data_IF_706404624521
#
_entry.id   IF_706404624521
#
_cell.length_a   1.000
_cell.length_b   1.000
_cell.length_c   1.000
_cell.angle_alpha   90.00
_cell.angle_beta   90.00
_cell.angle_gamma   90.00
#
_symmetry.space_group_name_H-M   'P 1'
#
loop_
_entity.id
_entity.type
_entity.pdbx_description
1 polymer ?
#
# COMPACT_ATOMS: atom_id res chain seq x y z
N UNK A 1 -5.54 -0.14 9.26
CA UNK A 1 -6.03 -1.23 8.38
C UNK A 1 -5.98 -2.72 8.32
N UNK A 2 -5.66 -2.97 9.56
CA UNK A 2 -5.47 -4.42 9.72
C UNK A 2 -6.43 -4.40 10.84
N UNK A 3 -6.90 -3.82 11.52
CA UNK A 3 -7.79 -4.11 13.10
C UNK A 3 -7.26 -4.20 14.13
N UNK A 4 -8.08 -4.12 15.55
CA UNK A 4 -6.91 -4.49 16.77
C UNK A 4 -6.53 -5.37 16.94
N UNK A 5 -5.17 -5.12 17.70
CA UNK A 5 -4.10 -6.79 18.25
C UNK A 5 -4.78 -8.10 18.13
N UNK A 6 -5.98 -8.50 18.69
CA UNK A 6 -6.69 -9.06 19.37
C UNK A 6 -7.26 -10.28 17.84
N UNK A 7 -7.46 -9.30 16.78
CA UNK A 7 -7.94 -9.99 15.67
C UNK A 7 -7.53 -10.68 14.91
N UNK A 8 -6.10 -10.59 14.90
CA UNK A 8 -4.75 -11.53 14.26
C UNK A 8 -4.58 -13.08 14.76
N UNK A 9 -5.45 -13.34 16.06
CA UNK A 9 -5.58 -14.30 16.47
C UNK A 9 -6.42 -15.87 16.17
N UNK A 10 -6.59 -15.65 14.64
CA UNK A 10 -7.44 -16.59 14.35
C UNK A 10 -8.91 -17.18 14.74
N UNK A 11 -9.19 -16.92 15.59
CA UNK A 11 -10.56 -16.66 16.42
C UNK A 11 -11.55 -15.68 16.06
N UNK A 12 -11.79 -15.27 14.16
CA UNK A 12 -12.82 -14.44 14.20
C UNK A 12 -14.11 -15.18 13.32
N UNK A 13 -15.38 -14.84 13.49
CA UNK A 13 -16.49 -14.95 11.81
C UNK A 13 -15.64 -14.23 11.48
N UNK A 14 -16.36 -14.49 9.92
CA UNK A 14 -16.49 -13.44 8.80
C UNK A 14 -16.94 -12.37 9.06
N UNK A 15 -17.91 -11.95 9.73
CA UNK A 15 -18.44 -10.86 10.34
C UNK A 15 -18.06 -9.71 11.69
N UNK A 16 -16.63 -10.14 12.23
CA UNK A 16 -16.50 -9.24 13.18
C UNK A 16 -16.34 -7.69 12.81
N UNK A 17 -17.16 -6.98 13.11
CA UNK A 17 -17.13 -5.66 12.56
C UNK A 17 -15.62 -4.57 12.78
N UNK A 18 -14.73 -5.08 13.60
CA UNK A 18 -13.91 -4.73 13.98
C UNK A 18 -12.63 -4.83 12.79
N UNK A 19 -12.67 -5.71 11.82
CA UNK A 19 -12.07 -6.25 10.98
C UNK A 19 -11.66 -5.19 9.92
N UNK A 20 -10.22 -5.18 9.62
CA UNK A 20 -9.87 -3.53 9.06
C UNK A 20 -9.79 -4.19 7.36
N UNK A 21 -9.74 -3.17 6.64
CA UNK A 21 -9.54 -3.59 5.56
C UNK A 21 -8.61 -4.65 4.50
N UNK A 22 -7.20 -5.06 4.78
CA UNK A 22 -6.55 -5.77 4.78
C UNK A 22 -7.15 -7.52 4.66
N UNK A 23 -7.90 -7.79 6.27
CA UNK A 23 -8.52 -9.21 6.17
C UNK A 23 -10.08 -9.08 5.57
N UNK A 24 -10.66 -8.30 5.19
CA UNK A 24 -12.08 -8.37 4.85
C UNK A 24 -12.48 -8.41 3.39
N UNK A 25 -10.37 -7.54 2.66
CA UNK A 25 -10.46 -7.58 1.04
C UNK A 25 -10.03 -9.04 0.80
N UNK A 26 -9.17 -9.66 1.96
CA UNK A 26 -8.52 -10.97 1.31
C UNK A 26 -9.13 -12.26 1.47
N UNK A 27 -11.09 -12.40 2.88
CA UNK A 27 -11.88 -12.97 2.56
C UNK A 27 -12.59 -12.71 1.20
N UNK A 28 -13.20 -11.82 0.83
CA UNK A 28 -13.97 -11.52 -0.42
C UNK A 28 -13.25 -11.57 -1.30
N UNK A 29 -11.49 -11.45 -1.50
CA UNK A 29 -11.36 -12.13 -2.84
C UNK A 29 -11.42 -13.92 -2.98
N UNK A 30 -10.61 -14.40 -1.89
CA UNK A 30 -10.86 -15.81 -1.80
C UNK A 30 -12.02 -16.82 -1.99
N UNK A 31 -13.14 -15.59 -1.49
CA UNK A 31 -14.77 -16.14 -1.72
C UNK A 31 -14.80 -15.89 -3.10
N UNK A 32 -14.40 -14.97 -3.71
CA UNK A 32 -14.62 -15.00 -4.67
C UNK A 32 -13.85 -15.96 -5.54
N UNK A 33 -12.67 -16.27 -5.77
CA UNK A 33 -11.88 -17.10 -6.40
C UNK A 33 -13.09 -18.41 -6.30
N UNK A 34 -12.73 -18.91 -5.37
CA UNK A 34 -13.70 -20.46 -4.61
C UNK A 34 -15.08 -20.26 -5.75
N UNK A 35 -15.92 -19.17 -5.99
CA UNK A 35 -17.41 -18.76 -6.55
C UNK A 35 -17.12 -19.10 -8.39
N UNK A 36 -15.67 -18.73 -8.57
CA UNK A 36 -15.46 -18.66 -9.83
C UNK A 36 -14.86 -20.27 -10.38
N UNK A 37 -14.08 -20.98 -9.47
CA UNK A 37 -13.57 -22.24 -10.16
C UNK A 37 -14.82 -22.93 -10.84
N UNK A 38 -16.31 -23.37 -10.24
CA UNK A 38 -16.96 -23.86 -11.24
C UNK A 38 -16.92 -23.73 -12.86
N UNK A 39 -16.68 -22.18 -13.00
CA UNK A 39 -16.44 -21.86 -14.24
C UNK A 39 -15.21 -22.26 -15.21
N UNK A 40 -14.40 -22.64 -14.36
CA UNK A 40 -12.97 -22.93 -15.04
C UNK A 40 -12.11 -22.22 -14.91
N UNK A 41 -12.27 -21.20 -13.96
CA UNK A 41 -10.91 -19.95 -13.48
C UNK A 41 -10.34 -21.01 -12.15
N UNK A 42 -9.34 -20.85 -13.12
CA UNK A 42 -7.73 -21.07 -11.78
C UNK A 42 -6.83 -19.65 -11.49
N UNK A 43 -6.71 -19.77 -10.34
CA UNK A 43 -6.19 -18.55 -9.36
C UNK A 43 -4.36 -19.01 -8.99
N UNK A 44 -3.52 -18.25 -9.45
CA UNK A 44 -2.17 -17.79 -8.65
C UNK A 44 -2.06 -16.76 -7.78
N UNK A 45 -2.32 -16.61 -6.31
CA UNK A 45 -2.34 -15.50 -5.66
C UNK A 45 -0.78 -15.62 -5.07
N UNK A 46 -0.59 -13.93 -4.80
CA UNK A 46 1.00 -13.89 -4.08
C UNK A 46 0.89 -12.61 -3.22
N UNK A 47 0.98 -12.32 -2.10
CA UNK A 47 1.00 -11.24 -0.89
C UNK A 47 2.35 -10.66 -1.18
N UNK A 48 2.71 -9.91 -0.53
CA UNK A 48 3.65 -8.57 0.08
C UNK A 48 3.41 -7.81 0.70
N UNK A 49 4.55 -7.67 1.61
CA UNK A 49 4.24 -6.55 2.88
C UNK A 49 5.46 -5.86 2.67
N UNK A 50 5.29 -4.47 2.80
CA UNK A 50 6.53 -3.78 2.85
C UNK A 50 6.02 -2.68 3.44
N UNK A 51 7.77 -1.82 3.57
CA UNK A 51 7.32 -0.34 4.44
C UNK A 51 8.33 0.72 3.72
N UNK A 52 8.05 1.57 3.51
CA UNK A 52 8.64 2.66 3.11
C UNK A 52 8.82 3.54 4.44
N UNK A 53 10.23 3.79 4.75
CA UNK A 53 10.37 4.74 5.62
C UNK A 53 12.20 5.35 5.62
N UNK A 54 11.53 6.54 5.56
CA UNK A 54 13.29 7.46 5.65
C UNK A 54 13.52 7.23 3.42
N UNK A 55 12.95 7.15 2.64
CA UNK A 55 12.66 6.76 1.18
C UNK A 55 13.60 5.49 0.94
N UNK A 56 13.64 4.04 2.46
CA UNK A 56 14.08 3.14 2.08
C UNK A 56 12.43 1.77 2.00
N UNK A 57 13.45 1.20 1.30
CA UNK A 57 12.07 0.19 1.03
C UNK A 57 12.57 -1.30 2.29
N UNK A 58 11.54 -1.74 2.84
CA UNK A 58 11.74 -2.94 3.50
C UNK A 58 10.63 -3.76 3.03
N UNK A 59 11.47 -5.12 2.93
CA UNK A 59 10.52 -6.39 2.68
C UNK A 59 10.14 -6.82 4.52
N UNK A 60 9.33 -6.30 4.74
CA UNK A 60 8.35 -7.36 6.25
C UNK A 60 8.41 -8.87 6.08
N UNK A 61 8.18 -9.27 5.25
CA UNK A 61 8.21 -10.56 5.31
C UNK A 61 10.21 -11.15 5.37
N UNK A 62 11.25 -10.61 4.70
CA UNK A 62 12.36 -11.36 4.84
C UNK A 62 13.49 -10.42 5.82
N UNK A 63 14.01 -11.23 6.58
CA UNK A 63 14.60 -10.90 7.64
C UNK A 63 15.79 -10.02 7.56
N UNK A 64 16.50 -10.53 6.10
CA UNK A 64 17.55 -9.79 5.86
C UNK A 64 17.96 -8.49 4.86
N UNK A 65 16.25 -8.38 4.53
CA UNK A 65 15.74 -7.18 4.12
C UNK A 65 15.99 -5.56 5.61
N UNK A 66 15.03 -6.52 6.54
CA UNK A 66 14.67 -5.97 7.63
C UNK A 66 16.36 -5.43 8.83
N UNK A 67 17.34 -6.13 8.58
CA UNK A 67 18.86 -5.90 8.82
C UNK A 67 19.04 -5.14 8.17
N UNK A 68 18.80 -4.54 6.76
CA UNK A 68 19.78 -3.84 6.32
C UNK A 68 20.66 -4.33 5.17
N UNK A 69 20.88 -5.60 5.47
CA UNK A 69 21.55 -6.52 4.91
C UNK A 69 21.32 -6.76 3.00
N UNK A 70 20.25 -6.46 2.98
CA UNK A 70 19.57 -6.43 1.28
C UNK A 70 18.85 -5.23 0.85
N UNK A 71 19.07 -4.64 0.21
CA UNK A 71 18.79 -3.38 -0.16
C UNK A 71 17.34 -3.78 -1.72
N UNK A 72 16.27 -3.25 -0.98
CA UNK A 72 15.37 -3.47 -1.96
C UNK A 72 15.18 -2.11 -3.06
N UNK A 73 15.24 -1.91 -4.16
CA UNK A 73 15.06 -1.00 -4.88
C UNK A 73 13.50 -1.15 -6.24
N UNK A 74 13.50 0.37 -6.55
CA UNK A 74 12.24 -0.06 -7.64
C UNK A 74 12.81 -0.38 -9.29
N UNK A 75 12.42 -1.27 -9.57
CA UNK A 75 13.17 -1.66 -11.03
C UNK A 75 12.18 -1.61 -11.97
N UNK A 76 12.17 -0.95 -13.17
CA UNK A 76 10.82 -1.14 -13.97
C UNK A 76 10.99 -2.51 -14.51
N UNK A 77 9.53 -2.90 -14.59
CA UNK A 77 8.87 -3.97 -15.25
C UNK A 77 8.96 -4.23 -17.07
N UNK A 78 9.99 -5.17 -17.16
CA UNK A 78 9.95 -5.40 -19.13
C UNK A 78 8.36 -5.47 -19.83
N UNK A 79 7.44 -5.70 -18.49
CA UNK A 79 6.31 -5.45 -19.30
C UNK A 79 5.45 -3.80 -19.60
N UNK A 80 5.22 -3.51 -20.89
CA UNK A 80 4.86 -2.45 -21.43
C UNK A 80 4.13 -1.55 -20.50
N UNK A 81 4.22 -0.38 -19.93
CA UNK A 81 3.52 0.32 -18.92
C UNK A 81 4.70 0.58 -17.76
N UNK A 82 3.99 1.49 -16.78
CA UNK A 82 4.84 2.64 -15.61
C UNK A 82 4.62 1.14 -14.74
N UNK A 83 4.52 -0.60 -14.33
CA UNK A 83 4.60 -1.24 -13.95
C UNK A 83 6.14 -0.97 -13.40
N UNK A 84 5.75 -1.30 -12.08
CA UNK A 84 7.51 -1.38 -11.18
C UNK A 84 7.72 -2.82 -10.84
N UNK A 85 8.22 -3.36 -10.40
CA UNK A 85 8.74 -4.71 -9.47
C UNK A 85 9.64 -3.81 -8.83
N UNK A 86 9.78 -4.69 -7.54
CA UNK A 86 10.95 -4.30 -6.42
C UNK A 86 12.10 -5.12 -6.60
N UNK A 87 12.91 -5.14 -6.60
CA UNK A 87 14.02 -5.82 -6.28
C UNK A 87 14.23 -6.52 -5.07
N UNK A 88 14.68 -7.68 -4.92
CA UNK A 88 15.38 -8.38 -3.97
C UNK A 88 13.99 -8.34 -2.59
N UNK A 89 12.76 -8.59 -3.23
CA UNK A 89 11.58 -8.99 -2.56
C UNK A 89 10.81 -10.35 -3.47
N UNK A 90 10.69 -10.97 -2.66
CA UNK A 90 10.15 -12.27 -3.44
C UNK A 90 8.81 -12.62 -2.62
N UNK A 91 7.57 -12.44 -3.46
CA UNK A 91 6.34 -12.67 -2.92
C UNK A 91 5.77 -13.74 -2.60
N UNK A 92 5.32 -13.80 -1.51
CA UNK A 92 4.59 -15.34 -0.70
C UNK A 92 3.53 -15.95 -1.11
N UNK A 93 3.68 -16.76 -2.55
CA UNK A 93 2.35 -17.83 -2.90
C UNK A 93 1.69 -17.61 -1.87
N UNK A 94 0.03 -17.68 -1.83
CA UNK A 94 -0.61 -17.42 -1.18
C UNK A 94 -2.42 -18.56 -1.80
N UNK A 95 -2.38 -19.59 -0.63
CA UNK A 95 -3.81 -20.56 -1.17
C UNK A 95 -4.68 -20.37 -0.84
N UNK A 96 -4.41 -19.79 0.71
CA UNK A 96 -6.21 -19.37 1.48
C UNK A 96 -6.18 -18.35 2.38
N UNK A 97 -6.71 -17.91 2.89
CA UNK A 97 -7.33 -16.62 3.71
C UNK A 97 -6.12 -16.45 4.93
N UNK A 98 -5.98 -18.09 5.31
CA UNK A 98 -5.08 -18.18 6.64
C UNK A 98 -3.94 -18.15 7.08
N UNK A 99 -3.10 -18.86 5.60
CA UNK A 99 -1.83 -17.91 5.35
C UNK A 99 -1.78 -16.45 4.66
N UNK A 100 -2.65 -15.96 4.53
CA UNK A 100 -2.50 -14.51 4.21
C UNK A 100 -2.29 -13.58 5.74
N UNK A 101 -3.09 -14.51 6.85
CA UNK A 101 -3.17 -14.11 8.50
C UNK A 101 -1.98 -14.45 8.90
N UNK A 102 -1.41 -15.47 8.79
CA UNK A 102 -0.14 -15.61 9.29
C UNK A 102 0.82 -14.86 8.87
N UNK A 103 0.79 -14.24 7.35
CA UNK A 103 2.25 -13.29 6.78
C UNK A 103 1.58 -11.77 7.39
N UNK A 104 0.57 -11.55 7.61
CA UNK A 104 -0.07 -10.10 8.28
C UNK A 104 0.13 -10.01 9.57
N UNK A 105 0.42 -11.34 10.76
CA UNK A 105 1.04 -11.11 11.97
C UNK A 105 2.35 -11.13 12.15
N UNK A 106 3.34 -11.28 11.02
CA UNK A 106 4.34 -11.92 11.05
C UNK A 106 5.21 -10.28 10.78
N UNK A 107 4.15 -9.94 9.44
CA UNK A 107 4.67 -8.42 8.74
C UNK A 107 4.32 -7.38 9.91
N UNK A 108 3.26 -7.49 10.98
CA UNK A 108 2.94 -6.16 12.03
C UNK A 108 4.04 -6.48 13.05
N UNK A 109 4.24 -7.80 14.03
CA UNK A 109 5.33 -8.14 14.22
C UNK A 109 6.83 -7.12 13.88
N UNK A 110 7.42 -7.36 12.92
CA UNK A 110 8.63 -6.90 12.03
C UNK A 110 8.32 -5.50 12.07
N UNK A 111 7.47 -5.22 11.75
CA UNK A 111 7.28 -3.61 11.56
C UNK A 111 7.13 -3.20 12.84
N UNK A 112 6.28 -3.32 14.26
CA UNK A 112 6.27 -3.26 15.71
C UNK A 112 8.11 -3.23 15.99
N UNK A 113 8.74 -4.96 16.03
CA UNK A 113 10.32 -4.83 16.58
C UNK A 113 11.10 -3.42 15.98
N UNK A 114 10.77 -3.36 14.57
CA UNK A 114 11.85 -1.81 14.39
C UNK A 114 10.93 -0.84 14.96
N UNK A 115 10.35 -0.52 15.15
CA UNK A 115 9.58 0.88 16.28
C UNK A 115 9.68 0.70 17.48
N UNK A 116 9.88 -0.61 18.54
CA UNK A 116 10.44 -0.38 19.84
C UNK A 116 12.12 -0.22 19.61
N UNK A 117 12.75 -0.70 18.54
CA UNK A 117 14.18 -0.35 18.68
C UNK A 117 14.81 1.06 18.68
N UNK A 118 13.92 2.01 17.47
CA UNK A 118 13.88 3.13 17.09
C UNK A 118 12.81 4.44 17.67
N UNK A 119 12.01 4.07 18.90
CA UNK A 119 10.96 4.78 19.30
C UNK A 119 9.98 5.00 18.11
N UNK A 120 8.58 5.35 18.53
CA UNK A 120 7.25 5.44 17.53
C UNK A 120 7.17 5.82 16.42
N UNK A 121 7.41 4.71 15.94
CA UNK A 121 7.54 4.44 14.52
C UNK A 121 6.28 4.15 13.26
N UNK A 122 5.61 4.02 14.09
CA UNK A 122 4.42 3.29 13.29
C UNK A 122 3.34 4.42 12.52
N UNK A 123 3.77 5.57 12.89
CA UNK A 123 2.56 6.64 12.68
C UNK A 123 3.63 7.20 11.37
N UNK A 124 5.28 7.09 11.67
CA UNK A 124 5.95 7.78 10.78
C UNK A 124 6.48 6.62 9.65
N UNK A 125 5.76 5.69 9.07
CA UNK A 125 6.39 4.95 8.15
C UNK A 125 5.02 4.36 7.18
N UNK A 126 5.09 4.30 5.63
CA UNK A 126 4.12 3.87 4.97
C UNK A 126 4.00 2.21 5.10
N UNK A 127 2.51 1.74 5.18
CA UNK A 127 2.59 -0.05 5.31
C UNK A 127 2.31 0.31 4.07
N UNK A 128 2.53 -0.92 3.18
CA UNK A 128 1.73 -1.22 1.98
C UNK A 128 1.63 -2.97 1.77
N UNK A 129 0.48 -3.29 1.73
CA UNK A 129 0.08 -4.74 1.49
C UNK A 129 -0.19 -4.71 -0.30
N UNK A 130 0.74 -5.35 -0.95
CA UNK A 130 0.36 -5.52 -2.10
C UNK A 130 -0.03 -7.39 -2.50
N UNK A 131 -1.09 -7.61 -2.96
CA UNK A 131 -1.52 -9.29 -3.25
C UNK A 131 -1.77 -8.49 -4.77
N UNK A 132 -1.14 -9.78 -5.89
CA UNK A 132 -1.28 -9.97 -7.42
C UNK A 132 -1.70 -11.29 -7.66
N UNK A 133 -2.65 -11.20 -8.27
CA UNK A 133 -3.83 -12.12 -8.37
C UNK A 133 -3.77 -12.60 -10.13
N UNK A 134 -3.22 -13.69 -10.53
CA UNK A 134 -3.54 -14.10 -11.76
C UNK A 134 -3.98 -15.48 -11.99
N UNK A 135 -5.19 -14.97 -12.87
CA UNK A 135 -5.78 -15.72 -13.21
C UNK A 135 -6.33 -16.61 -14.61
N UNK A 136 -6.07 -18.07 -14.94
CA UNK A 136 -6.17 -18.62 -16.13
C UNK A 136 -7.79 -19.08 -16.37
N UNK A 137 -8.46 -19.07 -17.69
CA UNK A 137 -9.53 -19.99 -17.41
C UNK A 137 -9.56 -20.99 -18.02
N UNK A 138 -9.56 -22.28 -17.84
CA UNK A 138 -9.28 -23.95 -18.64
C UNK A 138 -10.12 -23.32 -20.13
N UNK A 139 -11.43 -23.11 -19.48
CA UNK A 139 -12.21 -23.44 -21.07
C UNK A 139 -12.24 -22.39 -22.18
N UNK A 140 -12.34 -21.09 -21.61
CA UNK A 140 -11.71 -20.12 -22.57
C UNK A 140 -10.33 -19.82 -23.28
N UNK A 141 -9.55 -20.36 -22.14
CA UNK A 141 -8.31 -19.82 -22.28
C UNK A 141 -7.86 -18.42 -21.98
N UNK A 142 -8.81 -17.65 -21.16
CA UNK A 142 -8.85 -16.36 -21.11
C UNK A 142 -7.75 -16.30 -20.12
N UNK A 143 -7.06 -14.68 -20.18
CA UNK A 143 -5.56 -14.70 -18.79
C UNK A 143 -6.16 -13.45 -18.22
N UNK A 144 -6.28 -13.42 -16.94
CA UNK A 144 -6.24 -12.09 -16.39
C UNK A 144 -5.37 -11.73 -15.54
N UNK A 145 -5.10 -10.42 -15.10
CA UNK A 145 -3.98 -10.27 -14.11
C UNK A 145 -4.31 -9.02 -13.19
N UNK A 146 -4.39 -9.21 -12.39
CA UNK A 146 -4.90 -8.11 -11.14
C UNK A 146 -3.79 -7.29 -9.75
N UNK A 147 -3.93 -6.43 -9.74
CA UNK A 147 -2.96 -6.26 -8.57
C UNK A 147 -3.85 -5.02 -7.45
N UNK A 148 -4.42 -5.64 -6.10
CA UNK A 148 -4.69 -4.53 -4.91
C UNK A 148 -3.82 -4.47 -4.47
N UNK A 149 -3.49 -2.97 -4.50
CA UNK A 149 -2.56 -2.12 -3.56
C UNK A 149 -3.54 -2.07 -1.84
N UNK A 150 -3.13 -1.85 -1.13
CA UNK A 150 -3.76 -1.42 0.33
C UNK A 150 -2.46 -0.42 1.12
N UNK A 151 -2.98 0.92 0.80
CA UNK A 151 -1.52 1.07 1.19
C UNK A 151 -1.45 2.22 2.94
N UNK A 152 -1.24 1.95 3.98
CA UNK A 152 -1.63 2.41 5.07
C UNK A 152 -0.24 4.16 5.24
N UNK A 153 -0.76 5.46 4.73
CA UNK A 153 0.03 6.15 4.95
C UNK A 153 0.20 6.56 6.48
N UNK A 154 1.90 7.29 6.28
CA UNK A 154 2.53 7.72 7.53
C UNK A 154 1.45 9.06 8.08
N UNK A 155 1.82 9.34 8.45
CA UNK A 155 1.05 10.52 9.44
C UNK A 155 1.45 11.81 8.60
N UNK A 156 0.40 13.07 8.67
CA UNK A 156 0.47 14.19 7.49
C UNK A 156 0.76 15.26 8.61
N UNK A 157 1.14 15.39 10.06
CA UNK A 157 1.55 16.13 10.24
C UNK A 157 2.49 17.13 10.10
N UNK A 158 2.58 17.91 10.36
CA UNK A 158 4.15 19.16 9.78
C UNK A 158 4.81 18.95 10.99
N UNK A 159 6.24 19.25 10.72
CA UNK A 159 7.76 19.15 11.18
C UNK A 159 7.96 20.03 11.83
N UNK A 160 7.16 21.71 11.89
CA UNK A 160 7.39 22.73 12.90
C UNK A 160 6.29 22.71 13.87
N UNK A 161 5.66 22.11 14.43
CA UNK A 161 4.63 21.53 15.20
C UNK A 161 5.13 20.45 15.95
N UNK A 162 6.13 19.48 15.66
CA UNK A 162 6.60 18.57 16.45
C UNK A 162 7.77 19.08 17.50
N UNK A 163 8.45 20.15 17.34
CA UNK A 163 9.58 20.25 18.18
C UNK A 163 10.69 19.88 18.28
N UNK A 164 11.22 19.04 16.66
CA UNK A 164 12.00 17.96 16.74
C UNK A 164 13.42 18.33 16.08
N UNK A 165 14.32 18.08 16.69
CA UNK A 165 15.86 18.25 16.41
C UNK A 165 16.65 17.15 15.78
N UNK A 166 17.43 17.22 15.69
CA UNK A 166 18.82 16.12 14.97
C UNK A 166 18.14 14.97 13.80
N UNK A 167 18.09 13.98 14.23
CA UNK A 167 17.86 12.65 13.21
C UNK A 167 16.64 12.86 12.98
N UNK A 168 15.45 13.31 14.34
CA UNK A 168 14.54 13.36 14.20
C UNK A 168 13.61 14.28 13.24
N UNK A 169 14.11 15.19 12.90
CA UNK A 169 14.03 16.46 11.84
C UNK A 169 14.10 15.85 10.76
N UNK A 170 15.41 14.91 10.17
CA UNK A 170 16.10 14.42 9.31
C UNK A 170 14.43 13.32 8.63
N UNK A 171 14.02 12.71 9.38
CA UNK A 171 13.23 11.83 9.93
C UNK A 171 11.48 12.02 9.60
N UNK A 172 11.27 13.57 10.09
CA UNK A 172 10.24 14.21 10.14
C UNK A 172 9.85 14.44 8.27
N UNK A 173 11.39 15.37 8.14
CA UNK A 173 11.44 15.85 6.82
C UNK A 173 10.87 15.07 5.58
N UNK A 174 11.56 13.34 5.48
CA UNK A 174 11.20 12.39 4.87
C UNK A 174 10.03 12.08 4.32
N UNK A 175 8.88 11.87 5.67
CA UNK A 175 8.09 11.55 5.68
C UNK A 175 7.06 12.58 4.93
N UNK A 176 7.42 13.65 5.28
CA UNK A 176 6.53 14.77 4.62
C UNK A 176 6.80 14.43 3.19
N UNK A 177 8.44 14.64 2.94
CA UNK A 177 8.76 14.89 1.91
C UNK A 177 7.74 13.52 0.49
N UNK A 178 7.71 12.38 1.12
CA UNK A 178 7.00 11.51 0.49
C UNK A 178 5.84 11.54 0.40
N UNK A 179 4.54 12.35 1.05
CA UNK A 179 2.94 12.64 0.96
C UNK A 179 3.29 14.62 0.39
N UNK A 180 4.37 15.34 0.61
CA UNK A 180 4.30 16.16 -0.46
C UNK A 180 4.15 15.91 -1.99
N UNK A 181 5.34 14.83 -2.24
CA UNK A 181 5.32 14.56 -3.34
C UNK A 181 4.28 13.45 -4.07
N UNK A 182 3.56 12.83 -3.14
CA UNK A 182 2.06 12.53 -3.91
C UNK A 182 1.09 13.37 -4.19
N UNK A 183 0.93 14.63 -3.37
CA UNK A 183 0.48 16.22 -3.80
C UNK A 183 1.05 16.67 -5.36
N UNK A 184 2.07 16.29 -5.45
CA UNK A 184 2.87 16.87 -6.34
C UNK A 184 2.13 16.02 -7.87
N UNK A 185 2.74 14.56 -7.83
CA UNK A 185 2.49 13.84 -8.54
C UNK A 185 0.64 13.97 -9.14
N UNK A 186 -0.51 14.63 -7.82
CA UNK A 186 -1.92 14.22 -8.30
C UNK A 186 -2.29 15.35 -8.91
N UNK A 187 -1.40 16.72 -8.32
CA UNK A 187 -1.59 17.78 -9.10
C UNK A 187 -0.71 18.04 -10.55
N UNK A 188 -0.07 17.09 -10.66
CA UNK A 188 0.48 17.19 -12.32
C UNK A 188 -0.29 16.16 -13.08
N UNK A 189 -0.96 15.12 -12.69
CA UNK A 189 -2.50 14.46 -13.21
C UNK A 189 -3.10 15.11 -13.94
N UNK A 190 -3.84 15.80 -12.48
CA UNK A 190 -5.19 16.81 -12.52
C UNK A 190 -4.62 17.83 -13.79
N UNK A 191 -3.64 18.32 -13.61
CA UNK A 191 -3.19 19.69 -15.05
C UNK A 191 -2.92 18.72 -16.38
N UNK A 192 -2.69 17.84 -16.20
CA UNK A 192 -2.14 16.53 -17.69
C UNK A 192 -0.94 16.93 -18.16
N UNK A 193 0.06 17.55 -17.29
CA UNK A 193 1.50 17.61 -17.31
C UNK A 193 2.10 16.99 -18.29
N UNK A 194 2.83 17.10 -18.95
CA UNK A 194 3.64 16.20 -20.14
C UNK A 194 4.86 15.04 -19.02
N UNK A 195 4.91 16.03 -18.01
CA UNK A 195 6.11 14.44 -17.15
C UNK A 195 5.31 14.84 -16.00
N UNK A 196 5.19 13.75 -15.31
CA UNK A 196 4.45 13.28 -13.91
C UNK A 196 5.83 12.98 -13.03
N UNK A 197 6.34 13.64 -11.82
CA UNK A 197 6.91 13.52 -11.04
C UNK A 197 7.02 12.12 -10.24
N UNK A 198 7.04 11.46 -10.32
CA UNK A 198 6.57 9.68 -9.94
C UNK A 198 7.72 9.30 -9.07
N UNK A 199 9.04 9.18 -9.68
CA UNK A 199 10.55 9.45 -9.01
C UNK A 199 10.96 10.13 -7.93
N UNK A 200 10.31 11.09 -7.53
CA UNK A 200 10.43 12.26 -6.63
C UNK A 200 10.75 11.73 -4.95
N UNK A 201 9.49 10.60 -5.09
CA UNK A 201 9.49 9.55 -3.54
C UNK A 201 9.31 7.82 -3.90
N UNK A 202 10.21 7.10 -3.14
CA UNK A 202 9.80 5.46 -3.65
C UNK A 202 8.46 5.65 -3.30
N UNK A 203 7.44 6.13 -2.66
CA UNK A 203 6.10 6.01 -2.79
C UNK A 203 5.45 5.93 -3.79
N UNK A 204 5.63 7.53 -4.24
CA UNK A 204 5.01 7.55 -5.61
C UNK A 204 5.58 6.99 -6.76
N UNK A 205 6.74 5.98 -6.44
CA UNK A 205 7.16 5.32 -7.81
C UNK A 205 6.34 4.02 -7.92
N UNK A 206 6.40 3.78 -6.53
CA UNK A 206 5.71 2.31 -5.89
C UNK A 206 4.41 2.20 -6.73
N UNK A 207 3.51 3.62 -6.32
CA UNK A 207 2.40 4.05 -6.59
C UNK A 207 1.60 4.61 -8.47
N UNK A 208 3.08 4.10 -9.17
CA UNK A 208 2.74 5.09 -9.96
C UNK A 208 1.84 4.72 -11.21
N UNK A 209 1.73 3.10 -11.13
CA UNK A 209 0.13 2.95 -12.18
C UNK A 209 -0.72 2.67 -11.40
N UNK A 210 -1.10 2.65 -9.77
CA UNK A 210 -1.67 3.12 -9.04
C UNK A 210 -2.86 4.62 -9.29
N UNK A 211 -1.89 5.52 -8.98
CA UNK A 211 -2.29 7.00 -9.69
C UNK A 211 -2.23 7.27 -11.35
N UNK A 212 -1.65 6.85 -12.08
CA UNK A 212 -2.12 7.81 -13.16
C UNK A 212 -2.14 6.53 -14.03
N UNK A 213 -2.19 5.04 -13.90
CA UNK A 213 -2.18 4.06 -14.45
C UNK A 213 -3.44 3.77 -14.91
N UNK A 214 -3.45 2.54 -15.71
CA UNK A 214 -4.82 1.57 -15.39
C UNK A 214 -4.92 0.63 -14.35
N UNK A 215 -5.86 1.65 -13.57
CA UNK A 215 -6.09 1.67 -11.89
C UNK A 215 -7.49 2.42 -11.55
N UNK A 216 -7.99 1.59 -10.55
CA UNK A 216 -9.25 1.87 -9.72
C UNK A 216 -8.64 2.04 -8.68
N UNK A 217 -8.34 4.05 -7.81
CA UNK A 217 -8.24 4.05 -6.65
C UNK A 217 -8.87 4.99 -6.27
N UNK A 218 -9.00 4.29 -4.98
CA UNK A 218 -9.97 5.02 -3.68
C UNK A 218 -8.90 5.37 -2.19
N UNK A 219 -9.25 6.94 -1.93
CA UNK A 219 -8.27 7.09 -1.35
C UNK A 219 -9.24 7.18 -0.10
N UNK A 220 -9.06 7.04 1.19
CA UNK A 220 -9.55 7.26 2.33
C UNK A 220 -8.80 8.83 3.49
N UNK A 221 -9.78 9.43 3.67
CA UNK A 221 -9.09 10.73 4.22
C UNK A 221 -9.82 10.61 5.71
N UNK A 222 -8.68 10.38 6.59
CA UNK A 222 -9.31 9.87 7.99
C UNK A 222 -9.01 11.72 8.91
N UNK A 223 -10.23 12.45 9.80
CA UNK A 223 -9.98 13.49 10.18
C UNK A 223 -10.33 13.35 11.85
N UNK A 224 -9.64 14.45 12.66
CA UNK A 224 -9.97 14.14 13.96
C UNK A 224 -10.90 15.50 13.91
N UNK A 225 -11.85 15.41 14.57
CA UNK A 225 -12.88 16.07 15.39
C UNK A 225 -12.32 16.93 16.23
N UNK A 226 -11.29 16.95 17.27
CA UNK A 226 -11.00 17.49 18.11
C UNK A 226 -10.77 19.11 17.59
N UNK A 227 -10.59 20.12 18.56
CA UNK A 227 -10.45 21.05 18.10
C UNK A 227 -8.73 21.80 18.29
N UNK A 228 -8.38 20.94 18.62
CA UNK A 228 -6.62 21.18 18.26
C UNK A 228 -6.38 20.88 17.35
N UNK A 229 -6.85 19.65 16.69
CA UNK A 229 -6.11 19.52 15.36
C UNK A 229 -7.22 20.06 14.31
N UNK A 230 -7.86 21.16 14.45
CA UNK A 230 -8.51 21.64 13.27
C UNK A 230 -7.93 21.68 11.79
N UNK A 231 -6.50 22.55 12.18
CA UNK A 231 -5.58 22.98 10.76
C UNK A 231 -5.30 21.80 10.35
N UNK A 232 -4.78 20.81 11.01
CA UNK A 232 -4.86 19.30 10.05
C UNK A 232 -5.95 18.74 9.36
N UNK A 233 -7.16 18.98 10.32
CA UNK A 233 -8.47 18.08 9.54
C UNK A 233 -8.79 19.33 7.75
N UNK A 234 -8.03 20.72 8.34
CA UNK A 234 -8.84 21.50 7.27
C UNK A 234 -7.46 20.84 6.19
N UNK A 235 -6.05 20.92 6.43
CA UNK A 235 -5.14 20.62 5.46
C UNK A 235 -5.82 19.23 4.44
N UNK A 236 -5.47 18.45 5.26
CA UNK A 236 -6.08 16.72 4.86
C UNK A 236 -7.73 16.92 3.65
N UNK A 237 -8.73 17.80 4.52
CA UNK A 237 -9.48 17.84 3.70
C UNK A 237 -9.58 18.39 2.42
N UNK A 238 -8.26 19.46 2.50
CA UNK A 238 -7.87 20.45 1.09
C UNK A 238 -6.91 19.23 0.16
N UNK A 239 -6.45 18.78 0.76
CA UNK A 239 -5.48 17.76 -0.22
C UNK A 239 -6.70 16.92 -0.75
N UNK A 240 -7.65 16.05 -0.06
CA UNK A 240 -8.96 15.49 -0.67
C UNK A 240 -9.83 15.86 -1.77
N UNK A 241 -9.75 16.84 -1.43
CA UNK A 241 -10.59 18.13 -2.20
C UNK A 241 -9.87 17.98 -3.96
N UNK A 242 -8.61 17.98 -3.92
CA UNK A 242 -7.30 18.02 -5.18
C UNK A 242 -7.29 16.47 -5.47
N UNK A 243 -7.39 15.86 -4.55
CA UNK A 243 -7.44 14.34 -5.41
C UNK A 243 -8.97 14.13 -5.91
N UNK A 244 -9.94 14.48 -5.58
CA UNK A 244 -11.33 14.38 -5.97
C UNK A 244 -11.47 14.63 -7.51
N UNK A 245 -10.70 16.03 -7.63
CA UNK A 245 -10.52 16.61 -8.68
C UNK A 245 -9.32 15.78 -10.36
N UNK A 246 -9.04 14.91 -9.21
CA UNK A 246 -7.82 14.18 -10.33
C UNK A 246 -8.87 13.11 -10.99
N UNK A 247 -8.84 13.64 -12.58
CA UNK A 247 -9.36 12.46 -13.11
C UNK A 247 -8.26 11.97 -14.20
N UNK A 248 -8.28 10.54 -13.29
CA UNK A 248 -7.05 9.78 -13.95
C UNK A 248 -7.69 8.61 -15.10
N UNK A 249 -9.11 9.10 -15.59
CA UNK A 249 -9.79 8.40 -16.38
C UNK A 249 -10.29 6.89 -16.32
N UNK A 250 -10.75 6.21 -17.31
CA UNK A 250 -11.86 4.96 -17.02
C UNK A 250 -10.62 3.50 -16.79
N UNK A 251 -10.44 2.99 -15.57
CA UNK A 251 -9.97 1.38 -15.41
C UNK A 251 -10.22 0.61 -16.88
N UNK A 252 -9.78 0.06 -17.86
CA UNK A 252 -9.93 -1.04 -18.90
C UNK A 252 -9.64 -2.20 -18.08
N UNK A 253 -10.45 -3.34 -18.45
CA UNK A 253 -10.02 -5.10 -18.56
C UNK A 253 -8.76 -5.56 -19.46
N UNK A 254 -7.60 -5.75 -19.18
CA UNK A 254 -6.62 -6.13 -19.82
C UNK A 254 -7.15 -7.50 -19.87
N UNK A 255 -7.51 -8.04 -20.87
CA UNK A 255 -7.46 -9.53 -21.21
C UNK A 255 -6.22 -9.74 -22.07
N UNK A 256 -5.66 -10.68 -21.82
CA UNK A 256 -4.76 -11.58 -22.25
C UNK A 256 -4.89 -13.18 -23.18
#
# INVERSE_FOLDING_TARGET
MEGPESIVEFKFSDADPRLGMIPRSVQQIFRCIKSLEPRGWKYKVEALFLEIYNERIRDLLNSDSQNGNMKCEIIKSAAKGNDCLISNVTPSVVTCTEEVYELLRKARINRAVAATKCNEYSSRSHYVFQMKIYGENSITSEKCEGTLNLIDLAGSERVKESGSAGERLTEAKAINKSLSNLGNVIMSLSRKDSHIPYRDSKLTHLLANSLGGNSKTLMFVNINPDSENLNETINSLRFATKVNQCNIGTAQKRVK
#
